data_IF_938706517888
#
_entry.id   IF_938706517888
#
_cell.length_a   1.000
_cell.length_b   1.000
_cell.length_c   1.000
_cell.angle_alpha   90.00
_cell.angle_beta   90.00
_cell.angle_gamma   90.00
#
_symmetry.space_group_name_H-M   'P 1'
#
loop_
_entity.id
_entity.type
_entity.pdbx_description
1 polymer ?
#
# COMPACT_ATOMS: atom_id res chain seq x y z
N UNK A 1 14.64 -26.42 34.83
CA UNK A 1 13.54 -26.72 33.75
C UNK A 1 13.47 -25.38 33.36
N UNK A 2 13.72 -25.95 31.93
CA UNK A 2 12.93 -25.58 30.66
C UNK A 2 11.62 -25.69 30.50
N UNK A 3 10.46 -24.68 30.61
CA UNK A 3 9.13 -25.00 30.47
C UNK A 3 9.14 -26.06 28.54
N UNK A 4 9.00 -27.52 29.12
CA UNK A 4 8.21 -27.91 28.07
C UNK A 4 7.27 -27.72 28.00
N UNK A 5 6.25 -26.72 27.70
CA UNK A 5 4.98 -26.78 26.87
C UNK A 5 4.97 -27.05 25.42
N UNK A 6 4.41 -27.49 24.94
CA UNK A 6 3.72 -27.41 23.81
C UNK A 6 3.30 -26.24 23.03
N UNK A 7 4.16 -25.54 22.39
CA UNK A 7 4.23 -24.74 21.52
C UNK A 7 2.90 -25.11 20.20
N UNK A 8 1.99 -24.22 20.36
CA UNK A 8 1.27 -24.62 19.62
C UNK A 8 1.73 -23.86 18.61
N UNK A 9 1.59 -24.04 17.05
CA UNK A 9 1.59 -23.13 16.03
C UNK A 9 0.90 -22.34 15.89
N UNK A 10 1.14 -20.61 16.01
CA UNK A 10 0.71 -19.92 16.01
C UNK A 10 -1.13 -20.09 14.74
N UNK A 11 -2.27 -19.62 15.29
CA UNK A 11 -3.55 -20.48 14.46
C UNK A 11 -3.42 -20.26 13.13
N UNK A 12 -2.76 -20.48 12.65
CA UNK A 12 -2.62 -20.45 10.73
C UNK A 12 -3.34 -21.62 10.22
N UNK A 13 -4.65 -21.13 10.02
CA UNK A 13 -5.66 -22.08 9.11
C UNK A 13 -4.65 -21.99 7.80
N UNK A 14 -3.97 -23.55 7.20
CA UNK A 14 -3.50 -23.38 6.22
C UNK A 14 -4.20 -23.39 5.55
N UNK A 15 -5.66 -23.84 5.17
CA UNK A 15 -6.62 -23.11 4.49
C UNK A 15 -7.18 -21.63 4.25
N UNK A 16 -6.87 -21.22 4.97
CA UNK A 16 -6.75 -19.39 4.97
C UNK A 16 -6.51 -19.05 3.34
N UNK A 17 -7.43 -18.56 2.55
CA UNK A 17 -7.09 -18.54 1.54
C UNK A 17 -6.50 -17.30 1.10
N UNK A 18 -6.36 -15.73 2.05
CA UNK A 18 -5.78 -15.28 2.19
C UNK A 18 -4.44 -15.37 2.24
N UNK A 19 -3.92 -16.08 3.13
CA UNK A 19 -2.15 -16.91 3.44
C UNK A 19 -2.39 -16.86 1.80
N UNK A 20 -2.84 -18.15 1.38
CA UNK A 20 -2.54 -19.02 -0.02
C UNK A 20 -2.23 -18.25 -0.78
N UNK A 21 -3.13 -17.17 -0.89
CA UNK A 21 -2.97 -15.64 -1.92
C UNK A 21 -1.49 -15.20 -2.09
N UNK A 22 -0.56 -14.86 -0.88
CA UNK A 22 0.34 -14.40 -0.55
C UNK A 22 1.60 -15.46 -0.72
N UNK A 23 1.59 -16.71 -0.25
CA UNK A 23 2.38 -17.69 -0.71
C UNK A 23 2.44 -18.06 -2.02
N UNK A 24 1.40 -17.86 -2.72
CA UNK A 24 1.07 -18.37 -4.39
C UNK A 24 1.91 -17.00 -4.56
N UNK A 25 1.67 -15.82 -4.57
CA UNK A 25 2.47 -14.84 -4.97
C UNK A 25 3.75 -14.77 -4.85
N UNK A 26 4.24 -15.06 -3.90
CA UNK A 26 5.82 -15.03 -3.36
C UNK A 26 6.18 -16.29 -4.35
N UNK A 27 5.54 -17.54 -4.43
CA UNK A 27 6.08 -19.14 -5.32
C UNK A 27 6.03 -18.21 -7.57
N UNK A 28 5.10 -17.15 -7.16
CA UNK A 28 5.83 -16.82 -8.69
C UNK A 28 6.59 -16.05 -8.98
N UNK A 29 7.35 -15.18 -7.89
CA UNK A 29 8.50 -14.55 -8.08
C UNK A 29 9.70 -15.40 -7.70
N UNK A 30 9.49 -16.45 -7.21
CA UNK A 30 10.86 -17.62 -6.82
C UNK A 30 10.73 -18.32 -8.21
N UNK A 31 9.39 -18.92 -8.76
CA UNK A 31 9.85 -19.38 -10.18
C UNK A 31 10.27 -18.27 -11.14
N UNK A 32 9.46 -16.96 -11.11
CA UNK A 32 10.18 -16.13 -12.52
C UNK A 32 11.58 -16.18 -12.61
N UNK A 33 12.26 -16.08 -11.08
CA UNK A 33 13.54 -15.88 -11.25
C UNK A 33 14.43 -16.79 -11.39
N UNK A 34 13.91 -17.92 -11.05
CA UNK A 34 14.03 -19.43 -11.25
C UNK A 34 14.57 -19.72 -12.92
N UNK A 35 13.09 -19.39 -13.69
CA UNK A 35 12.98 -19.70 -14.93
C UNK A 35 14.09 -18.45 -15.99
N UNK A 36 14.02 -17.05 -15.90
CA UNK A 36 15.24 -16.22 -15.87
C UNK A 36 16.47 -16.95 -15.81
N UNK A 37 16.94 -17.30 -14.90
CA UNK A 37 18.55 -17.74 -14.63
C UNK A 37 18.57 -18.98 -15.59
N UNK A 38 17.66 -19.96 -15.68
CA UNK A 38 17.45 -21.34 -16.88
C UNK A 38 17.98 -20.61 -18.23
N UNK A 39 17.51 -19.58 -18.20
CA UNK A 39 17.42 -18.84 -19.82
C UNK A 39 18.77 -17.77 -19.55
N UNK A 40 19.47 -17.99 -18.84
CA UNK A 40 20.84 -16.85 -19.15
C UNK A 40 20.50 -16.18 -18.55
N UNK A 41 18.96 -15.16 -18.17
CA UNK A 41 19.08 -13.84 -17.99
C UNK A 41 18.88 -13.47 -16.58
N UNK A 42 19.31 -12.29 -16.65
CA UNK A 42 19.39 -11.68 -15.32
C UNK A 42 18.47 -11.02 -14.44
N UNK A 43 17.21 -11.15 -13.92
CA UNK A 43 15.59 -10.74 -13.27
C UNK A 43 16.29 -9.24 -12.25
N UNK A 44 16.12 -8.38 -13.10
CA UNK A 44 16.18 -6.67 -12.28
C UNK A 44 14.94 -6.68 -11.86
N UNK A 45 14.84 -7.20 -10.65
CA UNK A 45 13.74 -6.03 -9.64
C UNK A 45 14.80 -5.14 -8.89
N UNK A 46 14.02 -4.07 -9.01
CA UNK A 46 14.60 -2.88 -8.65
C UNK A 46 14.22 -2.68 -7.18
N UNK A 47 15.82 -1.99 -6.46
CA UNK A 47 15.69 -2.41 -4.78
C UNK A 47 14.69 -1.24 -4.30
N UNK A 48 14.64 -0.33 -4.65
CA UNK A 48 13.74 1.05 -4.18
C UNK A 48 12.45 1.30 -5.77
N UNK A 49 11.57 1.90 -4.65
CA UNK A 49 9.90 2.48 -5.92
C UNK A 49 10.70 3.36 -6.63
N UNK A 50 11.05 4.67 -6.32
CA UNK A 50 11.82 5.65 -7.00
C UNK A 50 12.11 4.80 -8.46
N UNK A 51 12.91 3.69 -8.45
CA UNK A 51 13.48 2.87 -10.05
C UNK A 51 11.98 1.92 -10.66
N UNK A 52 11.47 1.36 -9.92
CA UNK A 52 10.07 1.00 -10.24
C UNK A 52 9.05 2.28 -11.34
N UNK A 53 8.98 2.78 -10.52
CA UNK A 53 8.08 4.55 -10.71
C UNK A 53 8.74 4.72 -12.24
N UNK A 54 9.98 5.08 -12.50
CA UNK A 54 10.67 5.43 -13.63
C UNK A 54 10.32 4.51 -14.96
N UNK A 55 9.90 3.51 -14.42
CA UNK A 55 9.61 2.38 -15.86
C UNK A 55 8.24 2.50 -15.44
N UNK A 56 7.35 2.43 -14.57
CA UNK A 56 6.36 2.13 -14.91
C UNK A 56 5.04 3.48 -15.38
N UNK A 57 4.20 2.84 -16.79
CA UNK A 57 3.54 3.77 -17.44
C UNK A 57 4.42 4.17 -18.62
N UNK A 58 5.58 3.73 -18.68
CA UNK A 58 6.34 4.41 -20.24
C UNK A 58 5.72 3.27 -21.23
N UNK A 59 4.60 4.05 -21.52
CA UNK A 59 4.01 3.13 -22.79
C UNK A 59 4.73 3.26 -24.07
N UNK A 60 4.93 4.26 -24.44
CA UNK A 60 5.87 4.89 -25.84
C UNK A 60 7.23 5.49 -26.14
N UNK A 61 8.45 4.83 -25.68
CA UNK A 61 9.53 5.18 -25.37
C UNK A 61 10.99 3.69 -25.60
N UNK A 62 12.02 4.49 -25.65
CA UNK A 62 13.42 3.50 -25.90
C UNK A 62 13.61 3.00 -24.69
N UNK A 63 13.61 1.56 -24.68
CA UNK A 63 12.75 0.96 -23.35
C UNK A 63 11.21 0.29 -23.15
N UNK A 64 10.90 -0.43 -23.78
CA UNK A 64 9.68 -0.71 -23.49
C UNK A 64 9.49 -1.08 -21.69
N UNK A 65 8.50 -0.60 -21.49
CA UNK A 65 7.99 -1.13 -20.11
C UNK A 65 7.74 -2.38 -19.73
N UNK A 66 7.46 -3.26 -20.62
CA UNK A 66 7.11 -4.80 -20.72
C UNK A 66 8.47 -5.30 -20.46
N UNK A 67 9.79 -4.90 -20.49
CA UNK A 67 10.66 -5.84 -20.24
C UNK A 67 11.26 -5.84 -18.81
N UNK A 68 10.79 -4.30 -17.73
CA UNK A 68 11.09 -4.25 -16.57
C UNK A 68 9.58 -5.02 -15.90
N UNK A 69 10.40 -4.81 -14.72
CA UNK A 69 8.88 -5.17 -12.91
C UNK A 69 8.23 -3.65 -13.38
N UNK A 70 6.99 -3.90 -12.75
CA UNK A 70 6.32 -5.26 -13.02
C UNK A 70 5.83 -5.64 -14.05
N UNK A 71 6.05 -4.85 -15.55
CA UNK A 71 5.07 -6.31 -16.37
C UNK A 71 5.73 -7.24 -17.07
N UNK A 72 7.18 -7.24 -16.84
CA UNK A 72 7.76 -8.61 -17.27
C UNK A 72 7.59 -10.08 -16.10
N UNK A 73 6.95 -9.15 -15.16
CA UNK A 73 6.84 -10.11 -13.94
C UNK A 73 5.18 -10.65 -14.58
N UNK A 74 4.22 -10.09 -14.89
CA UNK A 74 2.82 -10.57 -15.10
C UNK A 74 2.65 -11.07 -16.57
N UNK A 75 3.89 -11.06 -17.40
CA UNK A 75 3.65 -11.63 -18.74
C UNK A 75 4.63 -13.29 -18.35
N UNK A 76 5.78 -13.23 -17.66
CA UNK A 76 5.57 -14.83 -16.89
C UNK A 76 4.54 -15.17 -16.74
N UNK A 77 3.87 -14.39 -15.59
CA UNK A 77 2.61 -15.15 -14.86
C UNK A 77 1.68 -15.60 -15.63
N UNK A 78 1.68 -14.86 -17.08
CA UNK A 78 0.11 -15.28 -17.82
C UNK A 78 0.96 -16.76 -18.64
N UNK A 79 1.83 -16.21 -19.10
CA UNK A 79 2.86 -17.49 -19.91
C UNK A 79 2.88 -19.00 -18.98
N UNK A 80 3.25 -19.24 -17.34
CA UNK A 80 3.29 -19.95 -17.02
C UNK A 80 2.17 -20.18 -15.89
N UNK A 81 0.54 -19.97 -15.94
CA UNK A 81 -0.04 -19.57 -15.32
C UNK A 81 -0.42 -21.22 -15.10
N UNK A 82 -0.51 -22.22 -15.98
CA UNK A 82 -1.19 -23.72 -15.58
C UNK A 82 -0.41 -24.40 -15.06
N UNK A 83 1.04 -23.96 -15.37
CA UNK A 83 2.50 -24.58 -14.97
C UNK A 83 2.69 -24.38 -13.00
N UNK A 84 2.39 -22.91 -13.06
CA UNK A 84 2.49 -22.16 -11.44
C UNK A 84 0.78 -23.02 -10.46
N UNK A 85 0.38 -23.10 -11.07
CA UNK A 85 -1.02 -23.47 -10.09
C UNK A 85 -0.62 -25.07 -9.85
N UNK A 86 -0.50 -25.96 -10.98
CA UNK A 86 -0.44 -27.49 -10.96
C UNK A 86 1.17 -27.36 -9.74
N UNK A 87 2.44 -26.96 -10.11
CA UNK A 87 3.18 -27.12 -9.08
C UNK A 87 3.17 -26.15 -7.64
N UNK A 88 2.31 -25.17 -7.47
CA UNK A 88 2.21 -24.66 -6.04
C UNK A 88 1.13 -25.88 -5.39
N UNK A 89 -0.23 -26.34 -6.32
CA UNK A 89 -1.17 -27.40 -5.74
C UNK A 89 -0.42 -28.14 -5.11
N UNK A 90 0.71 -28.84 -6.10
CA UNK A 90 1.38 -30.27 -5.21
C UNK A 90 1.97 -29.97 -4.26
N UNK A 91 2.07 -29.16 -3.74
CA UNK A 91 2.88 -28.88 -2.44
C UNK A 91 1.76 -28.73 -1.59
N UNK A 92 0.59 -28.18 -1.75
CA UNK A 92 -0.46 -28.65 -0.61
C UNK A 92 -2.00 -29.55 -0.77
N UNK A 93 -0.65 -30.63 -1.37
CA UNK A 93 -2.44 -31.46 -1.99
C UNK A 93 -3.07 -32.24 -0.95
N UNK A 94 -2.09 -32.32 0.29
CA UNK A 94 -2.56 -32.73 1.28
C UNK A 94 -3.78 -31.87 2.68
N UNK A 95 -3.81 -30.58 1.92
CA UNK A 95 -4.20 -29.53 2.70
C UNK A 95 -5.28 -28.69 2.02
N UNK A 96 -5.34 -28.55 0.66
CA UNK A 96 -5.96 -27.74 0.03
C UNK A 96 -7.16 -28.15 -0.51
N UNK A 97 -8.72 -28.05 -0.31
CA UNK A 97 -9.99 -28.57 -1.14
C UNK A 97 -9.97 -28.18 -2.52
N UNK A 98 -10.78 -28.46 -3.34
CA UNK A 98 -11.31 -28.03 -4.17
C UNK A 98 -11.62 -26.79 -4.83
N UNK A 99 -12.02 -26.56 -3.68
CA UNK A 99 -13.15 -24.72 -3.84
C UNK A 99 -11.73 -23.98 -3.57
N UNK A 100 -10.59 -24.16 -2.62
CA UNK A 100 -9.74 -23.35 -2.18
C UNK A 100 -8.58 -22.92 -3.70
N UNK A 101 -8.29 -24.25 -4.80
CA UNK A 101 -7.79 -24.55 -5.79
C UNK A 101 -8.25 -23.71 -6.63
N UNK A 102 -9.84 -23.55 -6.77
CA UNK A 102 -10.59 -22.59 -7.69
C UNK A 102 -10.52 -21.13 -7.46
N UNK A 103 -10.24 -20.98 -5.95
CA UNK A 103 -10.22 -19.56 -5.24
C UNK A 103 -8.89 -18.88 -5.90
N UNK A 104 -7.39 -20.12 -6.06
CA UNK A 104 -6.26 -19.37 -6.20
C UNK A 104 -6.14 -19.61 -7.45
N UNK A 105 -7.01 -20.29 -8.35
CA UNK A 105 -6.87 -19.88 -9.81
C UNK A 105 -7.38 -18.32 -10.47
N UNK A 106 -8.20 -18.15 -9.82
CA UNK A 106 -9.11 -16.92 -9.66
C UNK A 106 -8.70 -15.62 -9.58
N UNK A 107 -8.05 -16.38 -8.51
CA UNK A 107 -6.68 -15.13 -7.63
C UNK A 107 -5.60 -14.59 -8.43
N UNK A 108 -4.96 -15.76 -9.20
CA UNK A 108 -4.10 -15.54 -10.51
C UNK A 108 -4.26 -15.26 -12.07
N UNK A 109 -5.49 -15.48 -12.28
CA UNK A 109 -5.96 -15.21 -13.11
C UNK A 109 -6.81 -13.73 -13.47
N UNK A 110 -6.98 -13.46 -12.43
CA UNK A 110 -8.60 -12.56 -12.36
C UNK A 110 -9.47 -13.52 -13.43
N UNK A 111 -10.87 -12.76 -12.71
CA UNK A 111 -12.34 -13.44 -13.52
C UNK A 111 -12.75 -12.33 -13.95
N UNK A 112 -14.71 -12.29 -14.31
CA UNK A 112 -15.29 -11.40 -14.76
C UNK A 112 -15.32 -10.77 -13.45
N UNK A 113 -14.93 -9.63 -13.08
CA UNK A 113 -15.23 -8.69 -12.06
C UNK A 113 -13.95 -8.69 -10.81
N UNK A 114 -13.23 -9.80 -11.59
CA UNK A 114 -12.11 -9.98 -10.01
C UNK A 114 -10.51 -9.45 -10.49
N UNK A 115 -10.07 -9.01 -9.93
CA UNK A 115 -8.28 -8.66 -10.48
C UNK A 115 -7.64 -9.61 -10.50
N UNK A 116 -6.79 -10.20 -11.23
CA UNK A 116 -5.47 -10.79 -11.00
C UNK A 116 -4.21 -10.44 -10.11
N UNK A 117 -3.38 -11.37 -10.05
CA UNK A 117 -2.26 -10.82 -9.19
C UNK A 117 -1.54 -10.02 -9.75
N UNK A 118 -1.12 -10.21 -10.55
CA UNK A 118 -1.05 -9.16 -12.24
C UNK A 118 -1.04 -7.54 -11.98
N UNK A 119 -2.41 -7.62 -11.78
CA UNK A 119 -3.18 -6.16 -11.96
C UNK A 119 -3.38 -5.51 -10.97
N UNK A 120 -3.13 -6.57 -9.56
CA UNK A 120 -2.96 -6.43 -8.15
C UNK A 120 -1.65 -5.66 -7.78
N UNK A 121 -0.61 -6.18 -8.23
CA UNK A 121 0.40 -5.76 -8.26
C UNK A 121 0.79 -4.11 -8.61
N UNK A 122 0.32 -4.03 -10.15
CA UNK A 122 0.41 -2.96 -10.53
C UNK A 122 -0.70 -2.01 -10.29
N UNK A 123 -1.25 -2.10 -9.96
CA UNK A 123 -2.50 -1.19 -9.26
C UNK A 123 -1.71 -0.80 -7.44
N UNK A 124 -1.62 -1.62 -6.71
CA UNK A 124 -0.75 -0.96 -5.48
C UNK A 124 0.49 0.00 -5.63
N UNK A 125 1.12 -0.34 -7.25
CA UNK A 125 2.06 0.38 -7.28
C UNK A 125 2.24 2.27 -7.89
N UNK A 126 0.90 1.88 -8.68
CA UNK A 126 0.28 2.56 -9.39
C UNK A 126 -0.44 3.81 -8.59
N UNK A 127 -1.06 3.18 -7.87
CA UNK A 127 -1.71 4.21 -6.13
C UNK A 127 -0.89 4.86 -5.67
N UNK A 128 0.58 3.97 -5.33
CA UNK A 128 1.86 4.70 -4.72
C UNK A 128 2.34 5.82 -5.02
N UNK A 129 2.62 5.36 -6.88
CA UNK A 129 3.26 6.56 -7.58
C UNK A 129 2.37 7.63 -7.58
N UNK A 130 1.02 7.46 -7.96
CA UNK A 130 0.15 8.57 -8.11
C UNK A 130 0.10 9.51 -6.60
N UNK A 131 -0.08 8.72 -5.51
CA UNK A 131 0.30 9.48 -4.49
C UNK A 131 1.76 10.20 -4.32
N UNK A 132 2.19 9.74 -4.53
CA UNK A 132 3.76 10.20 -4.60
C UNK A 132 4.08 11.82 -5.52
N UNK A 133 3.42 11.55 -6.66
CA UNK A 133 3.37 12.28 -7.78
C UNK A 133 2.71 13.55 -7.23
N UNK A 134 0.97 13.15 -6.42
CA UNK A 134 0.69 14.11 -5.85
C UNK A 134 1.55 14.82 -4.79
N UNK A 135 2.14 14.39 -3.89
CA UNK A 135 2.92 15.01 -2.84
C UNK A 135 3.76 15.89 -4.06
N UNK A 136 4.81 15.30 -4.60
CA UNK A 136 5.58 16.37 -5.36
C UNK A 136 4.64 17.43 -6.04
N UNK A 137 3.74 17.22 -6.91
CA UNK A 137 2.74 18.51 -7.23
C UNK A 137 2.61 19.77 -6.35
N UNK A 138 2.22 19.41 -4.70
CA UNK A 138 1.75 19.94 -3.88
C UNK A 138 3.61 20.51 -3.54
N UNK A 139 4.12 20.23 -3.08
CA UNK A 139 5.51 20.62 -2.62
C UNK A 139 5.89 22.01 -3.52
N UNK A 140 6.23 21.72 -5.29
CA UNK A 140 6.04 22.50 -6.40
C UNK A 140 5.53 23.89 -6.74
N UNK A 141 3.88 23.21 -5.80
CA UNK A 141 3.39 24.61 -6.30
C UNK A 141 3.30 25.52 -4.85
N UNK A 142 3.91 24.84 -3.77
CA UNK A 142 4.16 25.57 -2.47
C UNK A 142 5.37 26.38 -2.84
N UNK A 143 6.53 25.31 -3.60
CA UNK A 143 7.80 26.23 -4.19
C UNK A 143 7.59 27.77 -5.07
N UNK A 144 6.37 27.51 -5.62
CA UNK A 144 5.78 28.59 -6.74
C UNK A 144 5.17 30.06 -5.79
N UNK A 145 4.77 29.58 -4.56
CA UNK A 145 4.07 30.27 -3.77
C UNK A 145 4.95 31.66 -3.22
N UNK A 146 5.88 30.67 -2.52
CA UNK A 146 7.40 31.14 -1.67
C UNK A 146 7.86 31.98 -2.90
N UNK A 147 8.61 31.51 -4.00
CA UNK A 147 8.95 32.53 -4.70
C UNK A 147 8.31 33.86 -5.56
N UNK A 148 6.74 33.51 -5.18
CA UNK A 148 5.87 34.51 -5.82
C UNK A 148 5.89 35.62 -4.49
N UNK A 149 6.20 35.65 -2.85
CA UNK A 149 6.34 36.24 -1.64
C UNK A 149 7.22 36.63 -1.84
N UNK A 150 8.16 36.39 -2.03
CA UNK A 150 9.63 36.74 -2.12
C UNK A 150 9.99 38.03 -2.62
N UNK A 151 8.72 38.06 -3.99
CA UNK A 151 9.45 38.75 -5.24
C UNK A 151 8.55 39.99 -5.14
N UNK A 152 7.56 40.20 -3.66
CA UNK A 152 6.54 40.98 -3.60
C UNK A 152 7.44 42.41 -3.06
N UNK A 153 7.05 43.10 -3.65
CA UNK A 153 7.84 44.85 -2.92
C UNK A 153 7.28 45.23 -1.53
N UNK A 154 6.08 45.23 -1.34
CA UNK A 154 5.70 45.47 -0.02
C UNK A 154 5.41 43.98 0.46
N UNK A 155 6.36 43.95 1.98
CA UNK A 155 6.46 43.13 2.88
C UNK A 155 5.20 43.27 3.67
N UNK A 156 4.58 42.43 4.25
CA UNK A 156 3.16 42.62 5.32
C UNK A 156 4.36 42.09 6.71
N UNK A 157 3.89 42.38 7.39
CA UNK A 157 4.53 42.65 8.80
C UNK A 157 4.34 41.13 9.27
N UNK A 158 3.55 40.14 9.05
CA UNK A 158 3.77 38.41 8.79
C UNK A 158 4.76 38.07 7.44
N UNK A 159 5.08 38.53 7.07
CA UNK A 159 5.87 37.50 6.03
C UNK A 159 7.17 36.93 6.17
N UNK A 160 7.70 37.30 7.24
CA UNK A 160 8.86 36.43 7.55
C UNK A 160 7.98 35.19 8.17
N UNK A 161 6.82 35.20 9.01
CA UNK A 161 6.30 34.05 9.62
C UNK A 161 5.51 33.36 8.44
N UNK A 162 4.84 33.80 7.52
CA UNK A 162 4.32 32.72 6.45
C UNK A 162 5.07 32.39 5.63
N UNK A 163 6.52 32.57 4.94
CA UNK A 163 7.48 32.53 4.73
C UNK A 163 8.29 31.03 5.18
N UNK A 164 8.03 31.50 6.17
CA UNK A 164 8.74 30.39 7.31
C UNK A 164 7.81 29.08 7.22
N UNK A 165 6.37 29.10 7.73
CA UNK A 165 5.52 28.36 7.34
C UNK A 165 5.63 27.24 5.96
N UNK A 166 5.37 28.38 5.11
CA UNK A 166 5.20 27.75 3.41
C UNK A 166 6.83 26.91 3.28
N UNK A 167 7.83 27.20 3.93
CA UNK A 167 9.21 26.70 3.92
C UNK A 167 9.00 25.22 4.48
N UNK A 168 8.36 25.21 6.02
CA UNK A 168 8.35 23.91 6.65
C UNK A 168 7.53 23.38 5.88
N UNK A 169 6.14 23.60 5.37
CA UNK A 169 5.57 22.76 4.80
C UNK A 169 5.86 21.95 3.36
N UNK A 170 7.01 22.64 2.88
CA UNK A 170 6.92 22.18 1.08
C UNK A 170 8.74 21.17 1.62
N UNK A 171 9.16 21.83 2.73
CA UNK A 171 10.33 20.73 2.74
C UNK A 171 9.93 19.59 3.72
N UNK A 172 8.53 19.62 4.34
CA UNK A 172 7.75 18.11 4.62
C UNK A 172 7.50 17.70 3.78
N UNK A 173 6.63 17.70 2.93
CA UNK A 173 6.16 17.04 1.42
C UNK A 173 7.42 16.22 0.79
N UNK A 174 8.44 17.51 0.60
CA UNK A 174 9.57 16.77 -0.38
C UNK A 174 10.44 15.41 0.85
N UNK A 175 10.59 15.74 2.00
CA UNK A 175 10.92 14.37 2.91
C UNK A 175 9.71 13.19 2.89
N UNK A 176 8.39 13.50 2.45
CA UNK A 176 7.26 12.05 2.31
C UNK A 176 7.75 11.86 1.41
N UNK A 177 8.09 12.55 -0.29
CA UNK A 177 8.90 11.44 -1.43
C UNK A 177 9.50 11.56 -1.39
N UNK A 178 10.94 11.95 -0.28
CA UNK A 178 11.97 11.21 -0.15
C UNK A 178 11.69 9.61 0.59
N UNK A 179 10.85 9.67 1.25
CA UNK A 179 10.40 8.36 1.77
C UNK A 179 9.84 7.42 1.10
N UNK A 180 9.04 7.78 0.17
CA UNK A 180 8.50 7.14 -0.64
C UNK A 180 9.15 6.42 -1.57
N UNK A 181 10.03 7.46 -2.44
CA UNK A 181 11.12 6.96 -3.33
C UNK A 181 12.26 6.25 -2.82
N UNK A 182 12.49 5.99 -1.25
CA UNK A 182 13.78 5.43 -0.98
C UNK A 182 13.53 4.00 -0.22
N UNK A 183 12.01 3.97 -0.15
CA UNK A 183 11.21 2.35 0.13
C UNK A 183 10.84 1.40 -0.58
N UNK A 184 11.89 0.21 0.23
CA UNK A 184 12.34 -0.87 -0.44
C UNK A 184 10.91 -1.78 -1.51
N UNK A 185 11.21 -1.97 -2.63
CA UNK A 185 10.06 -2.63 -3.49
C UNK A 185 9.59 -3.94 -2.26
N UNK A 186 10.19 -4.99 -2.59
CA UNK A 186 9.59 -5.73 -1.23
C UNK A 186 9.10 -5.73 -0.22
N UNK A 187 9.92 -4.76 0.16
CA UNK A 187 8.94 -3.86 1.81
C UNK A 187 7.38 -3.47 1.02
N UNK A 188 7.66 -2.82 0.37
CA UNK A 188 6.03 -2.26 0.14
C UNK A 188 5.18 -3.79 -0.25
N UNK A 189 5.60 -4.50 -1.23
CA UNK A 189 4.78 -5.45 -1.23
C UNK A 189 4.40 -6.46 -0.11
N UNK A 190 5.22 -6.75 0.86
CA UNK A 190 5.23 -7.03 2.38
C UNK A 190 3.71 -6.20 2.68
N UNK A 191 3.93 -4.92 2.79
CA UNK A 191 2.76 -4.29 3.44
C UNK A 191 1.51 -4.21 2.73
N UNK A 192 1.26 -3.92 1.47
CA UNK A 192 0.34 -3.77 0.89
C UNK A 192 -0.45 -5.27 0.60
N UNK A 193 0.05 -6.42 1.42
CA UNK A 193 -0.19 -7.51 1.74
C UNK A 193 -0.52 -8.52 0.39
N UNK A 194 0.38 -8.53 -0.49
CA UNK A 194 0.82 -9.00 -2.00
C UNK A 194 2.00 -10.07 -1.34
N UNK A 195 2.88 -9.61 -0.83
CA UNK A 195 4.03 -10.95 -0.07
C UNK A 195 3.94 -11.52 1.15
N UNK A 196 4.17 -12.64 1.76
CA UNK A 196 4.21 -13.41 2.62
C UNK A 196 4.70 -11.91 3.81
N UNK A 197 3.31 -11.54 4.74
CA UNK A 197 4.02 -11.29 6.12
C UNK A 197 3.67 -12.25 7.56
N UNK A 198 4.89 -12.28 8.26
CA UNK A 198 4.36 -13.55 9.33
C UNK A 198 4.56 -12.35 10.53
N UNK A 199 4.81 -10.92 10.73
CA UNK A 199 3.68 -10.02 11.71
C UNK A 199 2.54 -9.87 11.89
N UNK A 200 2.17 -9.43 10.90
CA UNK A 200 0.61 -9.61 10.41
C UNK A 200 0.06 -10.27 8.97
N UNK A 201 -0.77 -10.96 9.57
CA UNK A 201 -1.75 -11.56 8.53
C UNK A 201 -2.79 -10.60 7.72
N UNK A 202 -2.64 -9.21 8.03
CA UNK A 202 -3.43 -8.32 7.40
C UNK A 202 -2.63 -7.44 6.88
N UNK A 203 -2.32 -6.25 5.69
CA UNK A 203 -2.14 -5.02 5.22
C UNK A 203 -2.03 -4.07 6.58
N UNK A 204 -0.96 -3.23 6.47
CA UNK A 204 -1.20 -2.28 8.28
C UNK A 204 -1.16 -1.34 7.45
N UNK A 205 -1.78 -0.74 8.13
CA UNK A 205 -2.14 1.09 8.71
C UNK A 205 -0.30 1.96 8.88
N UNK A 206 0.22 2.84 7.95
CA UNK A 206 0.76 3.81 8.12
C UNK A 206 0.63 4.74 8.73
N UNK A 207 1.61 5.31 9.61
CA UNK A 207 1.81 6.57 9.86
C UNK A 207 3.12 7.36 9.53
N UNK A 208 2.92 8.46 8.58
CA UNK A 208 3.92 9.25 8.16
C UNK A 208 3.95 10.44 8.93
N UNK A 209 5.05 10.29 10.06
CA UNK A 209 4.74 11.50 11.07
C UNK A 209 6.54 12.32 10.30
N UNK A 210 6.44 13.60 10.15
CA UNK A 210 7.11 14.43 9.57
C UNK A 210 7.28 15.61 10.79
N UNK A 211 8.45 15.31 11.36
CA UNK A 211 8.98 16.46 12.63
C UNK A 211 10.16 17.55 11.89
N UNK A 212 9.57 18.61 12.28
CA UNK A 212 11.09 19.93 11.57
C UNK A 212 11.20 20.62 12.85
N UNK A 213 12.35 21.13 13.17
CA UNK A 213 12.87 21.99 14.21
C UNK A 213 13.68 22.79 13.36
N UNK A 214 13.79 24.50 13.20
CA UNK A 214 14.73 25.03 13.26
C UNK A 214 16.04 24.90 13.47
N UNK A 215 17.11 25.14 12.44
CA UNK A 215 18.63 24.75 12.54
C UNK A 215 19.02 26.02 13.59
N UNK A 216 19.90 26.00 15.00
CA UNK A 216 20.61 26.48 15.64
C UNK A 216 21.76 27.82 14.51
N UNK A 217 22.00 27.38 13.22
CA UNK A 217 23.22 27.38 12.44
C UNK A 217 23.02 27.21 11.09
N UNK A 218 22.45 28.01 10.10
CA UNK A 218 21.84 27.56 8.90
C UNK A 218 23.40 27.21 8.36
N UNK A 219 23.55 26.66 7.42
CA UNK A 219 24.89 26.26 6.93
C UNK A 219 24.16 26.99 5.57
N UNK A 220 25.52 27.79 4.58
CA UNK A 220 25.31 28.42 3.88
C UNK A 220 24.65 27.51 2.40
N UNK A 221 23.60 27.87 1.85
CA UNK A 221 22.89 27.31 1.30
C UNK A 221 21.89 26.13 1.21
N UNK A 222 21.98 25.54 2.72
CA UNK A 222 21.16 24.44 3.31
C UNK A 222 20.37 24.82 3.78
N UNK A 223 18.62 24.10 3.98
CA UNK A 223 17.65 24.56 4.60
C UNK A 223 17.78 24.84 5.81
N UNK A 224 17.33 25.82 6.61
CA UNK A 224 17.03 26.77 7.64
C UNK A 224 16.46 25.69 8.89
N UNK A 225 15.69 24.51 8.07
CA UNK A 225 14.69 23.33 9.08
C UNK A 225 15.70 21.89 9.02
N UNK A 226 15.91 21.25 9.79
CA UNK A 226 16.29 20.05 10.08
C UNK A 226 15.04 19.13 9.94
N UNK A 227 14.46 18.11 9.21
CA UNK A 227 13.56 17.85 8.72
C UNK A 227 13.57 16.33 8.96
N UNK A 228 12.88 15.52 9.99
CA UNK A 228 12.93 14.17 9.87
C UNK A 228 11.91 13.66 9.66
N UNK A 229 11.88 12.51 8.95
CA UNK A 229 10.58 11.71 8.48
C UNK A 229 10.74 10.59 9.12
N UNK A 230 9.22 10.15 9.97
CA UNK A 230 9.59 8.72 10.59
C UNK A 230 8.41 7.71 9.67
N UNK A 231 8.34 6.65 9.64
CA UNK A 231 7.47 6.14 9.10
C UNK A 231 7.44 4.84 10.47
N UNK A 232 5.43 4.36 11.01
CA UNK A 232 5.59 3.79 12.33
C UNK A 232 4.62 2.63 11.02
N UNK A 233 4.47 1.66 11.19
CA UNK A 233 3.59 0.75 10.60
C UNK A 233 2.85 0.02 12.27
N UNK A 234 1.31 -0.19 12.48
CA UNK A 234 0.29 -0.99 12.62
C UNK A 234 -0.66 -2.20 12.45
N UNK A 235 -1.10 -2.70 13.01
CA UNK A 235 -1.97 -3.52 12.32
C UNK A 235 -3.38 -2.93 12.57
N UNK A 236 -3.83 -3.36 11.53
CA UNK A 236 -5.24 -2.65 11.51
C UNK A 236 -5.75 -2.67 12.65
N UNK A 237 -6.51 -3.68 13.30
CA UNK A 237 -6.77 -3.79 14.57
C UNK A 237 -6.72 -2.59 15.74
N UNK A 238 -5.13 -2.40 15.56
CA UNK A 238 -4.57 -1.65 16.72
C UNK A 238 -4.91 0.05 15.89
N UNK A 239 -4.60 0.12 14.85
CA UNK A 239 -4.60 1.41 14.07
C UNK A 239 -6.03 1.93 14.23
N UNK A 240 -6.91 1.29 14.46
CA UNK A 240 -8.39 2.15 14.01
C UNK A 240 -8.42 2.76 15.57
N UNK A 241 -7.80 2.45 16.60
CA UNK A 241 -7.55 3.19 17.95
C UNK A 241 -6.50 4.21 18.12
N UNK A 242 -5.83 3.99 17.54
CA UNK A 242 -3.93 4.33 17.64
C UNK A 242 -3.84 5.32 16.93
N UNK A 243 -4.67 4.91 16.05
CA UNK A 243 -4.06 5.89 14.57
C UNK A 243 -5.58 6.71 13.63
N UNK A 244 -6.75 6.83 14.49
CA UNK A 244 -7.80 7.64 14.42
C UNK A 244 -7.41 8.92 14.19
N UNK A 245 -7.98 9.55 13.52
CA UNK A 245 -8.11 11.03 13.24
C UNK A 245 -8.04 11.85 14.57
N UNK A 246 -7.46 12.62 15.36
CA UNK A 246 -7.10 13.29 16.63
C UNK A 246 -6.67 12.49 17.85
N UNK A 247 -6.73 11.32 17.27
CA UNK A 247 -5.63 10.56 18.38
C UNK A 247 -4.31 10.71 18.07
N UNK A 248 -3.81 10.93 19.97
CA UNK A 248 -2.41 11.08 19.80
C UNK A 248 -1.25 9.16 20.01
N UNK A 249 -0.73 9.60 19.34
CA UNK A 249 0.06 8.27 19.21
C UNK A 249 1.62 8.70 19.67
N UNK A 250 1.93 7.33 20.34
CA UNK A 250 2.90 7.65 21.32
C UNK A 250 4.32 6.27 20.55
N UNK A 251 5.35 6.78 19.92
CA UNK A 251 6.39 6.18 19.87
C UNK A 251 7.14 6.96 19.56
N UNK A 252 8.77 5.87 20.19
CA UNK A 252 10.24 6.37 19.67
C UNK A 252 10.64 7.49 20.67
N UNK A 253 9.86 7.25 21.71
CA UNK A 253 9.81 9.00 22.97
C UNK A 253 9.37 10.17 22.59
N UNK A 254 8.53 9.91 21.73
CA UNK A 254 7.72 10.89 21.08
C UNK A 254 6.42 11.04 21.18
N UNK A 255 5.67 12.27 21.27
CA UNK A 255 3.74 12.29 21.12
C UNK A 255 3.67 13.07 19.96
N UNK A 256 2.56 12.74 19.38
CA UNK A 256 2.27 13.27 17.72
C UNK A 256 0.89 13.04 18.00
N UNK A 257 0.09 13.97 17.23
CA UNK A 257 -1.24 13.60 16.97
C UNK A 257 -1.40 13.64 15.40
N UNK A 258 -2.70 12.53 15.48
CA UNK A 258 -3.24 12.48 13.75
C UNK A 258 -3.75 13.77 13.60
N UNK A 259 -3.26 14.17 12.54
CA UNK A 259 -4.07 15.53 11.94
C UNK A 259 -4.82 15.09 10.44
N UNK A 260 -3.98 14.30 10.15
CA UNK A 260 -4.93 13.84 8.50
C UNK A 260 -4.54 12.80 7.64
N UNK A 261 -5.48 12.36 7.01
CA UNK A 261 -5.96 10.96 6.87
C UNK A 261 -5.75 10.94 4.95
N UNK A 262 -4.77 9.81 4.44
CA UNK A 262 -4.24 10.02 2.96
C UNK A 262 -5.57 9.81 2.21
N UNK A 263 -6.46 10.64 1.71
CA UNK A 263 -7.56 10.16 0.70
C UNK A 263 -7.29 10.01 -0.64
N UNK A 264 -5.99 10.83 -1.06
CA UNK A 264 -5.61 10.29 -2.48
C UNK A 264 -5.25 9.22 -2.28
N UNK A 265 -4.36 8.54 -1.59
CA UNK A 265 -3.79 7.05 -1.46
C UNK A 265 -5.28 6.09 -1.44
N UNK A 266 -6.80 6.52 -0.73
CA UNK A 266 -7.72 5.61 -0.61
C UNK A 266 -8.90 6.14 -1.63
N UNK A 267 -9.21 4.87 -1.84
CA UNK A 267 -10.31 5.40 -2.73
C UNK A 267 -11.64 5.33 -2.10
N UNK A 268 -12.53 6.05 -2.04
CA UNK A 268 -13.56 5.57 -0.83
C UNK A 268 -14.44 4.73 -1.58
N UNK A 269 -14.64 3.26 -0.75
CA UNK A 269 -15.32 2.25 -1.31
C UNK A 269 -17.47 2.32 -0.78
N UNK A 270 -17.65 1.46 -1.71
CA UNK A 270 -19.15 1.40 -1.18
C UNK A 270 -18.85 0.05 -0.62
N UNK A 271 -19.49 -0.06 0.69
CA UNK A 271 -20.08 -1.62 1.20
C UNK A 271 -21.22 -1.29 2.04
N UNK A 272 -21.85 -2.75 1.93
CA UNK A 272 -23.26 -3.23 2.26
C UNK A 272 -22.84 -3.97 3.52
N UNK A 273 -23.85 -3.73 4.38
CA UNK A 273 -23.72 -4.51 6.14
C UNK A 273 -25.52 -5.01 6.25
N UNK A 274 -25.43 -7.02 6.09
CA UNK A 274 -26.35 -7.03 6.55
C UNK A 274 -27.11 -6.74 7.98
N UNK A 275 -27.94 -6.08 8.10
CA UNK A 275 -29.20 -5.86 9.13
C UNK A 275 -29.39 -6.69 10.15
N UNK A 276 -28.98 -8.62 9.73
CA UNK A 276 -29.55 -9.74 10.34
C UNK A 276 -28.45 -10.03 11.00
N UNK A 277 -26.63 -9.89 10.25
CA UNK A 277 -25.42 -10.93 10.33
C UNK A 277 -24.67 -10.02 10.15
N UNK A 278 -23.22 -9.89 10.34
CA UNK A 278 -22.04 -9.54 10.34
C UNK A 278 -21.31 -9.89 9.28
N UNK A 279 -22.00 -10.01 7.95
CA UNK A 279 -22.01 -10.48 6.43
C UNK A 279 -21.47 -8.72 5.42
N UNK A 280 -20.67 -8.78 5.37
CA UNK A 280 -20.55 -7.28 4.48
C UNK A 280 -19.90 -7.42 2.97
N UNK A 281 -19.93 -6.72 2.06
CA UNK A 281 -19.79 -7.03 0.88
C UNK A 281 -19.36 -5.79 0.29
N UNK A 282 -18.77 -5.36 -0.56
CA UNK A 282 -17.82 -4.71 -1.23
C UNK A 282 -19.16 -4.51 -2.50
N UNK A 283 -19.75 -3.60 -2.98
CA UNK A 283 -20.83 -2.97 -4.01
C UNK A 283 -19.60 -3.03 -5.70
N UNK A 284 -18.99 -2.52 -5.51
CA UNK A 284 -18.42 -2.09 -6.89
C UNK A 284 -17.73 -3.72 -7.10
N UNK A 285 -18.04 -4.95 -6.75
CA UNK A 285 -17.24 -6.00 -7.47
C UNK A 285 -18.11 -6.61 -8.27
N UNK A 286 -19.26 -6.25 -8.41
CA UNK A 286 -20.11 -7.15 -9.14
C UNK A 286 -20.68 -8.61 -8.12
N UNK A 287 -21.96 -8.65 -8.92
CA UNK A 287 -23.58 -9.18 -8.32
C UNK A 287 -24.01 -8.61 -6.78
N UNK A 288 -24.60 -7.62 -6.87
CA UNK A 288 -25.15 -7.13 -5.95
C UNK A 288 -27.02 -8.14 -5.61
N UNK A 289 -26.62 -9.24 -5.06
CA UNK A 289 -27.99 -10.11 -4.55
C UNK A 289 -28.97 -9.54 -4.16
N UNK A 290 -30.05 -9.81 -4.11
CA UNK A 290 -31.27 -9.25 -3.99
C UNK A 290 -31.53 -9.73 -2.44
N UNK A 291 -30.72 -10.56 -1.87
CA UNK A 291 -30.73 -11.51 -0.17
C UNK A 291 -29.38 -11.38 -0.01
N UNK A 292 -29.04 -11.23 1.36
CA UNK A 292 -27.72 -11.59 2.13
C UNK A 292 -27.73 -13.62 2.24
N UNK A 293 -26.12 -13.34 1.13
CA UNK A 293 -26.38 -15.02 0.84
C UNK A 293 -25.57 -15.27 2.32
N UNK A 294 -25.44 -14.84 2.91
CA UNK A 294 -25.06 -15.94 4.20
C UNK A 294 -26.30 -15.97 5.09
N UNK A 295 -27.45 -15.00 5.28
CA UNK A 295 -28.55 -15.53 6.21
C UNK A 295 -30.24 -14.91 5.21
N UNK A 296 -30.17 -14.80 4.01
CA UNK A 296 -31.27 -14.55 3.35
C UNK A 296 -32.13 -13.12 3.58
N UNK A 297 -31.19 -12.42 4.16
CA UNK A 297 -32.38 -11.23 5.03
C UNK A 297 -32.41 -10.56 3.54
N UNK A 298 -34.00 -10.21 2.94
CA UNK A 298 -34.43 -9.48 2.09
C UNK A 298 -34.56 -7.93 1.61
N UNK A 299 -33.54 -7.26 3.35
CA UNK A 299 -33.41 -5.68 3.88
C UNK A 299 -31.80 -5.94 2.86
N UNK A 300 -31.25 -6.56 2.58
CA UNK A 300 -30.27 -6.85 2.32
C UNK A 300 -29.97 -5.70 0.40
N UNK A 301 -31.19 -5.54 -0.20
CA UNK A 301 -31.06 -4.91 -1.26
C UNK A 301 -31.08 -3.40 -1.03
N UNK A 302 -31.63 -2.84 0.32
CA UNK A 302 -31.84 -1.37 0.76
C UNK A 302 -30.90 -0.68 0.49
N UNK A 303 -30.99 0.44 -0.03
CA UNK A 303 -29.65 1.77 -0.08
C UNK A 303 -29.48 2.41 1.29
N UNK A 304 -30.38 1.90 2.14
CA UNK A 304 -30.12 2.06 3.48
C UNK A 304 -28.93 1.30 4.12
N UNK A 305 -28.87 0.31 3.56
CA UNK A 305 -27.15 -0.86 4.11
C UNK A 305 -26.45 -0.89 3.32
N UNK A 306 -26.11 0.45 2.26
CA UNK A 306 -24.98 1.15 1.69
C UNK A 306 -24.15 1.99 2.46
N UNK A 307 -22.90 1.63 2.88
CA UNK A 307 -22.36 2.54 3.54
C UNK A 307 -20.98 3.08 2.70
N UNK A 308 -20.52 4.45 2.44
CA UNK A 308 -19.35 4.69 2.37
C UNK A 308 -18.33 5.00 3.32
N UNK A 309 -17.19 4.10 2.72
CA UNK A 309 -16.24 3.49 3.87
C UNK A 309 -15.02 4.18 3.30
N UNK A 310 -13.93 4.88 3.76
CA UNK A 310 -12.57 5.35 3.93
C UNK A 310 -11.41 3.90 4.46
N UNK A 311 -11.08 3.26 3.80
CA UNK A 311 -10.42 1.71 4.55
C UNK A 311 -8.82 2.81 5.26
N UNK A 312 -9.03 2.95 6.14
CA UNK A 312 -7.72 3.00 6.80
C UNK A 312 -6.67 2.83 6.38
N UNK A 313 -5.21 3.22 5.39
CA UNK A 313 -4.60 2.21 4.96
C UNK A 313 -3.20 3.69 5.40
N UNK A 314 -3.37 4.97 5.47
CA UNK A 314 -1.82 5.89 5.90
C UNK A 314 -3.14 7.56 6.28
N UNK A 315 -2.01 7.55 7.14
CA UNK A 315 -2.24 8.95 7.72
C UNK A 315 -1.53 10.04 8.35
N UNK A 316 -1.23 11.00 8.59
CA UNK A 316 -0.16 11.88 8.76
C UNK A 316 -0.41 12.39 9.50
N UNK A 317 1.13 13.16 10.66
CA UNK A 317 1.09 13.82 11.69
C UNK A 317 2.81 14.97 11.40
N UNK A 318 1.92 16.03 11.57
CA UNK A 318 3.38 17.23 10.92
C UNK A 318 3.60 17.69 12.37
#
# INVERSE_FOLDING_TARGET
EMMEGEVPPPGVFLDAPAVLERQLTAFCFDQWVAYAGKQGLEVELPSQLREVFSRLGAEDGEGSGAEHFPANLAAFIAAQRQGLLREFGEMFTAVIGAETRAHLERFLSGSEGEAGVDWRISEALGREKKQRDSLSHQARALQKQIKQLEQREAKPLDWEEQLEDLEAEKDALLALVKGINGRRTLEFLTEQGLLPNYAFPEAAVRLDSVIWRKRSKPTAGGSRYETWHYEYVRAPASAITELAPNAEFYAGGRKVRIDQVDIAATEIETWRFCDTCNHSQRVDTGEDPPQCPVCGSSTWCDDAQRMRLLPLRQVFAY
#
